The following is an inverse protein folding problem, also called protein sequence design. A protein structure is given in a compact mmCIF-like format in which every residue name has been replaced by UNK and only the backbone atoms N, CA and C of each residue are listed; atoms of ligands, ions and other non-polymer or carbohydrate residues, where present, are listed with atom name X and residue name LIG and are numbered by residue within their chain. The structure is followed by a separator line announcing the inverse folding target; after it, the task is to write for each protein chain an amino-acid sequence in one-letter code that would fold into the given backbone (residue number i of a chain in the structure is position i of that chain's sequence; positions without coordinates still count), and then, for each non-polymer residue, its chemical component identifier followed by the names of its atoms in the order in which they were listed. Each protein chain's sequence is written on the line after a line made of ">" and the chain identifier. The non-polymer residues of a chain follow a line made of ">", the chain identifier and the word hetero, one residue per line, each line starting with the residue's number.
data_IF_504454563039
#
_entry.id   IF_504454563039
#
_cell.length_a   1.000
_cell.length_b   1.000
_cell.length_c   1.000
_cell.angle_alpha   90.00
_cell.angle_beta   90.00
_cell.angle_gamma   90.00
#
_symmetry.space_group_name_H-M   'P 1'
#
loop_
_entity.id
_entity.type
_entity.pdbx_description
1 polymer ?
#
# COMPACT_ATOMS: atom_id res chain seq x y z
N UNK A 1 -21.75 20.60 1.24
CA UNK A 1 -20.69 21.09 1.96
C UNK A 1 -19.45 19.58 1.30
N UNK A 2 -20.35 18.11 1.59
CA UNK A 2 -19.44 17.42 1.05
C UNK A 2 -19.87 17.72 -0.66
N UNK A 3 -20.18 18.14 -1.54
CA UNK A 3 -20.59 17.59 -2.61
C UNK A 3 -19.60 18.63 -3.28
N UNK A 4 -18.99 19.43 -2.93
CA UNK A 4 -18.21 20.66 -3.44
C UNK A 4 -16.79 19.82 -3.24
N UNK A 5 -16.50 19.52 -2.24
CA UNK A 5 -14.94 18.81 -1.78
C UNK A 5 -14.99 17.57 -2.90
N UNK A 6 -15.82 16.65 -2.96
CA UNK A 6 -15.82 15.91 -4.19
C UNK A 6 -15.59 16.14 -5.91
N UNK A 7 -16.54 17.42 -6.01
CA UNK A 7 -16.04 18.01 -7.52
C UNK A 7 -14.55 18.62 -7.76
N UNK A 8 -14.18 19.44 -6.37
CA UNK A 8 -12.75 19.93 -6.83
C UNK A 8 -11.95 18.83 -6.68
N UNK A 9 -11.95 17.34 -6.19
CA UNK A 9 -11.21 16.27 -6.43
C UNK A 9 -11.22 16.08 -8.03
N UNK A 10 -12.41 15.69 -8.43
CA UNK A 10 -12.08 15.32 -9.49
C UNK A 10 -12.74 16.15 -10.64
N UNK A 11 -12.03 18.02 -10.45
CA UNK A 11 -11.57 18.93 -11.23
C UNK A 11 -10.19 18.49 -11.79
N UNK A 12 -9.64 18.25 -10.20
CA UNK A 12 -8.36 18.53 -10.30
C UNK A 12 -7.39 17.37 -11.02
N UNK A 13 -8.11 16.36 -11.54
CA UNK A 13 -8.02 15.35 -11.77
C UNK A 13 -8.68 14.83 -13.33
N UNK A 14 -8.48 16.29 -13.58
CA UNK A 14 -9.41 16.19 -15.55
C UNK A 14 -10.61 15.60 -15.42
N UNK A 15 -11.14 15.05 -14.45
CA UNK A 15 -12.40 14.11 -14.63
C UNK A 15 -12.23 13.52 -15.30
N UNK A 16 -11.18 12.58 -14.87
CA UNK A 16 -10.38 11.27 -15.40
C UNK A 16 -11.32 10.40 -15.00
N UNK A 17 -11.70 10.32 -13.84
CA UNK A 17 -12.56 9.33 -13.12
C UNK A 17 -14.35 9.73 -13.09
N UNK A 18 -14.84 8.92 -12.86
CA UNK A 18 -16.48 9.32 -13.03
C UNK A 18 -16.70 8.32 -11.61
N UNK A 19 -18.23 8.61 -11.33
CA UNK A 19 -19.12 7.96 -9.82
C UNK A 19 -20.22 7.60 -11.41
N UNK A 20 -20.29 5.93 -11.20
CA UNK A 20 -21.00 5.65 -12.11
C UNK A 20 -21.66 4.33 -11.35
N UNK A 21 -22.87 4.37 -11.05
CA UNK A 21 -23.89 3.65 -10.22
C UNK A 21 -23.08 3.36 -8.36
N UNK A 22 -22.43 3.88 -7.73
CA UNK A 22 -21.87 3.88 -6.63
C UNK A 22 -20.51 3.16 -7.06
N UNK A 23 -19.65 3.29 -7.88
CA UNK A 23 -18.67 2.30 -8.81
C UNK A 23 -17.46 3.81 -9.31
N UNK A 24 -16.42 3.93 -8.70
CA UNK A 24 -15.62 4.75 -9.72
C UNK A 24 -14.95 3.71 -10.88
N UNK A 25 -15.65 4.92 -11.69
CA UNK A 25 -15.00 4.65 -13.33
C UNK A 25 -13.60 5.07 -13.90
N UNK A 26 -13.40 4.79 -14.20
CA UNK A 26 -12.17 5.42 -14.83
C UNK A 26 -12.58 5.88 -16.69
N UNK A 27 -12.43 7.25 -16.88
CA UNK A 27 -13.28 7.85 -18.14
C UNK A 27 -11.95 8.12 -18.89
N UNK A 28 -10.37 8.15 -18.27
CA UNK A 28 -9.39 8.66 -19.17
C UNK A 28 -8.17 8.22 -17.98
N UNK A 29 -7.51 7.10 -18.48
CA UNK A 29 -6.66 6.39 -18.23
C UNK A 29 -4.99 7.13 -18.42
N UNK A 30 -5.33 7.33 -19.61
CA UNK A 30 -3.94 8.43 -19.60
C UNK A 30 -3.69 9.58 -18.55
N UNK A 31 -4.71 10.61 -18.69
CA UNK A 31 -4.99 11.46 -18.01
C UNK A 31 -4.75 11.35 -16.09
N UNK A 32 -5.26 10.57 -15.65
CA UNK A 32 -5.21 9.88 -14.72
C UNK A 32 -3.62 9.36 -14.15
N UNK A 33 -3.07 8.85 -15.02
CA UNK A 33 -1.72 8.56 -14.82
C UNK A 33 -0.76 10.12 -14.55
N UNK A 34 -1.36 10.87 -15.54
CA UNK A 34 -0.31 12.16 -15.30
C UNK A 34 -0.68 13.10 -13.61
N UNK A 35 -1.88 12.63 -13.19
CA UNK A 35 -2.58 12.92 -11.71
C UNK A 35 -2.25 12.44 -10.73
N UNK A 36 -2.01 11.12 -10.83
CA UNK A 36 -2.03 9.97 -9.38
C UNK A 36 -0.96 10.09 -8.78
N UNK A 37 -0.07 11.04 -8.91
CA UNK A 37 1.25 11.98 -7.71
C UNK A 37 0.06 12.53 -6.89
N UNK A 38 -0.83 13.50 -7.76
CA UNK A 38 -1.81 14.50 -6.84
C UNK A 38 -2.69 13.55 -5.41
N UNK A 39 -3.01 12.29 -6.03
CA UNK A 39 -3.91 11.62 -4.99
C UNK A 39 -2.66 11.44 -3.93
N UNK A 40 -1.88 10.84 -4.57
CA UNK A 40 -0.50 10.68 -3.02
C UNK A 40 -0.65 11.60 -2.35
N UNK A 41 0.31 12.95 -2.84
CA UNK A 41 -0.08 14.23 -2.13
C UNK A 41 -0.74 14.88 -1.30
N UNK A 42 -2.37 14.67 -1.54
CA UNK A 42 -3.69 14.36 -0.39
C UNK A 42 -3.59 13.43 0.49
N UNK A 43 -3.38 12.63 -0.05
CA UNK A 43 -3.31 11.43 0.91
C UNK A 43 -2.09 11.48 2.24
N UNK A 44 -0.99 12.38 1.67
CA UNK A 44 -0.27 12.51 2.75
C UNK A 44 -0.24 13.53 3.69
N UNK A 45 -0.86 14.94 2.89
CA UNK A 45 -0.52 16.06 3.42
C UNK A 45 -2.14 16.64 3.93
N UNK A 46 -2.72 16.08 3.11
CA UNK A 46 -4.29 16.47 3.96
C UNK A 46 -4.83 15.89 4.99
N UNK A 47 -6.38 16.30 5.46
CA UNK A 47 -6.51 15.42 6.40
C UNK A 47 -8.10 15.53 6.33
N UNK A 48 -9.05 14.73 6.94
CA UNK A 48 -10.21 14.83 7.15
C UNK A 48 -10.60 14.05 5.70
N UNK A 49 -12.16 14.63 5.57
CA UNK A 49 -12.78 13.65 4.35
C UNK A 49 -11.88 13.84 2.76
N UNK A 50 -10.95 14.54 2.78
CA UNK A 50 -10.36 14.81 1.40
C UNK A 50 -9.35 13.79 1.16
N UNK A 51 -8.60 13.82 2.45
CA UNK A 51 -7.91 12.72 2.51
C UNK A 51 -8.17 11.44 2.43
N UNK A 52 -9.29 11.20 3.37
CA UNK A 52 -10.04 9.63 3.40
C UNK A 52 -10.50 9.60 1.74
N UNK A 53 -11.17 10.53 0.71
CA UNK A 53 -11.51 10.27 -0.26
C UNK A 53 -10.64 10.23 -1.87
N UNK A 54 -8.97 10.42 -1.42
CA UNK A 54 -8.46 10.73 -2.32
C UNK A 54 -7.79 8.96 -2.04
N UNK A 55 -7.61 8.00 -0.96
CA UNK A 55 -7.39 6.63 -0.62
C UNK A 55 -8.47 6.31 -1.29
N UNK A 56 -9.60 6.72 -1.27
CA UNK A 56 -10.57 5.33 -1.84
C UNK A 56 -10.37 5.63 -2.88
N UNK A 57 -10.46 6.63 -3.92
CA UNK A 57 -10.51 6.35 -5.40
C UNK A 57 -9.06 6.16 -5.77
N UNK A 58 -7.90 6.43 -5.20
CA UNK A 58 -6.71 5.95 -5.50
C UNK A 58 -6.87 4.09 -5.66
N UNK A 59 -7.76 3.79 -4.70
CA UNK A 59 -7.84 1.91 -4.36
C UNK A 59 -8.85 1.72 -5.35
N UNK A 60 -9.66 2.56 -5.66
CA UNK A 60 -10.90 1.73 -6.60
C UNK A 60 -10.50 2.20 -7.98
N UNK A 61 -9.65 3.71 -8.65
CA UNK A 61 -8.99 3.08 -9.68
C UNK A 61 -8.27 2.04 -10.14
N UNK A 62 -7.20 1.97 -9.09
CA UNK A 62 -6.46 1.09 -9.37
C UNK A 62 -7.29 -0.35 -9.56
N UNK A 63 -7.89 -0.80 -9.01
CA UNK A 63 -8.52 -1.84 -8.77
C UNK A 63 -9.33 -2.23 -10.48
N UNK A 64 -9.90 -0.82 -11.21
CA UNK A 64 -10.15 -1.01 -12.19
C UNK A 64 -9.41 -1.14 -13.70
N UNK A 65 -8.52 -0.25 -13.13
CA UNK A 65 -7.54 -0.62 -13.65
C UNK A 65 -6.40 -2.17 -13.97
N UNK A 66 -6.82 -2.80 -13.19
CA UNK A 66 -5.92 -4.26 -12.60
C UNK A 66 -5.37 -4.20 -11.35
N UNK A 67 -4.61 -3.29 -11.36
CA UNK A 67 -4.23 -2.96 -10.06
C UNK A 67 -4.68 -3.42 -8.75
N UNK A 68 -4.19 -4.67 -8.74
CA UNK A 68 -5.38 -5.38 -7.60
C UNK A 68 -4.24 -5.86 -6.24
N UNK A 69 -4.19 -4.83 -4.93
CA UNK A 69 -3.90 -5.19 -3.38
C UNK A 69 -3.68 -6.97 -3.45
N UNK A 70 -2.76 -7.76 -3.37
CA UNK A 70 -2.86 -9.12 -3.36
C UNK A 70 -1.76 -9.57 -1.95
N UNK A 71 -2.63 -10.85 -1.64
CA UNK A 71 -1.52 -12.03 -0.75
C UNK A 71 -0.21 -12.37 -1.68
N UNK A 72 0.72 -12.80 -1.59
CA UNK A 72 1.67 -13.23 -1.74
C UNK A 72 1.46 -15.26 -1.49
N UNK A 73 0.72 -15.26 -0.31
CA UNK A 73 0.42 -16.89 0.10
C UNK A 73 0.76 -17.84 -1.16
N UNK A 74 -0.01 -17.87 -2.43
CA UNK A 74 -0.28 -18.23 -3.08
C UNK A 74 1.48 -19.02 -3.98
N UNK A 75 1.82 -18.25 -4.35
CA UNK A 75 3.24 -18.19 -4.77
C UNK A 75 4.34 -18.75 -3.59
N UNK A 76 4.00 -18.37 -2.31
CA UNK A 76 4.91 -19.09 -1.78
C UNK A 76 4.44 -20.48 -0.93
N UNK A 77 3.22 -20.91 -1.54
CA UNK A 77 2.74 -22.41 -0.98
C UNK A 77 3.03 -23.26 -2.46
N UNK A 78 2.76 -22.49 -3.76
CA UNK A 78 3.40 -22.91 -4.63
C UNK A 78 4.90 -23.16 -4.75
N UNK A 79 5.60 -22.25 -4.75
CA UNK A 79 7.06 -23.06 -4.07
C UNK A 79 7.56 -24.03 -3.49
N UNK A 80 6.56 -24.38 -2.21
CA UNK A 80 6.75 -24.80 -1.06
C UNK A 80 6.72 -26.62 -1.79
N UNK A 81 5.43 -26.18 -2.72
CA UNK A 81 5.06 -27.77 -3.46
C UNK A 81 6.65 -28.32 -4.39
N UNK A 82 6.82 -26.92 -4.97
CA UNK A 82 8.01 -27.57 -6.14
C UNK A 82 7.25 -26.95 -7.69
N UNK A 83 6.26 -26.44 -7.10
CA UNK A 83 5.48 -26.31 -9.13
C UNK A 83 6.07 -25.06 -9.73
N UNK A 84 7.11 -23.92 -9.24
CA UNK A 84 7.38 -23.00 -9.25
C UNK A 84 9.34 -23.14 -9.03
N UNK A 85 10.06 -22.37 -10.38
CA UNK A 85 11.52 -22.64 -10.19
C UNK A 85 12.19 -21.90 -8.96
N UNK A 86 13.27 -22.48 -8.17
CA UNK A 86 13.78 -22.09 -7.70
C UNK A 86 14.92 -21.51 -7.50
N UNK A 87 14.92 -20.57 -8.83
CA UNK A 87 16.01 -19.77 -9.62
C UNK A 87 16.04 -18.67 -9.78
N UNK A 88 14.74 -17.98 -8.60
CA UNK A 88 14.87 -16.29 -8.13
C UNK A 88 14.01 -15.95 -6.93
N UNK A 89 14.22 -15.43 -6.33
CA UNK A 89 13.92 -14.74 -5.26
C UNK A 89 13.09 -13.56 -5.54
N UNK A 90 12.45 -13.28 -4.18
CA UNK A 90 11.10 -11.70 -4.38
C UNK A 90 11.70 -10.55 -3.31
N UNK A 91 12.45 -9.82 -3.93
CA UNK A 91 12.80 -8.49 -2.72
C UNK A 91 11.61 -8.00 -2.42
N UNK A 92 11.79 -7.94 -0.92
CA UNK A 92 11.17 -7.11 -0.20
C UNK A 92 11.89 -5.81 -0.03
N UNK A 93 11.01 -4.55 -0.37
CA UNK A 93 11.25 -3.65 -0.31
C UNK A 93 11.17 -2.03 0.78
N UNK A 94 11.78 -1.98 1.58
CA UNK A 94 11.34 -0.92 2.94
C UNK A 94 11.12 0.54 2.07
N UNK A 95 10.37 1.09 2.02
CA UNK A 95 9.84 2.57 1.64
C UNK A 95 10.09 3.52 2.75
N UNK A 96 10.63 4.00 2.62
CA UNK A 96 9.95 5.35 3.80
C UNK A 96 10.39 7.13 3.91
N UNK A 97 10.57 7.28 2.53
CA UNK A 97 10.81 8.44 2.16
C UNK A 97 10.58 8.67 0.67
N UNK A 98 9.82 9.41 0.43
CA UNK A 98 9.20 9.54 -1.17
C UNK A 98 8.68 8.71 -2.02
N UNK A 99 7.89 7.49 -0.87
CA UNK A 99 7.60 6.14 -1.34
C UNK A 99 7.06 6.26 -2.64
N UNK A 100 6.41 7.30 -3.24
CA UNK A 100 5.12 7.30 -4.38
C UNK A 100 6.48 7.70 -5.24
N UNK A 101 7.35 8.66 -5.40
CA UNK A 101 8.45 8.53 -6.63
C UNK A 101 9.08 7.00 -6.32
N UNK A 102 10.03 5.97 -5.57
CA UNK A 102 10.97 5.43 -5.34
C UNK A 102 9.74 4.07 -5.97
N UNK A 103 8.25 4.17 -5.64
CA UNK A 103 7.32 3.00 -6.06
C UNK A 103 7.22 3.60 -7.66
N UNK A 104 7.43 4.18 -7.94
CA UNK A 104 7.50 4.40 -9.33
C UNK A 104 8.88 4.24 -10.18
N UNK A 105 9.82 4.08 -10.15
CA UNK A 105 11.10 3.73 -10.10
C UNK A 105 10.64 1.77 -10.38
N UNK A 106 10.44 1.41 -9.27
CA UNK A 106 10.50 0.25 -9.07
C UNK A 106 9.40 -0.34 -10.25
N UNK A 107 8.40 -0.11 -10.17
CA UNK A 107 7.26 -0.30 -11.17
C UNK A 107 7.81 -0.52 -12.89
N UNK A 108 8.32 1.17 -12.94
CA UNK A 108 8.90 1.38 -14.01
C UNK A 108 9.69 -0.39 -14.73
N UNK A 109 10.89 -0.45 -13.83
CA UNK A 109 11.98 -0.97 -13.34
C UNK A 109 11.70 -2.72 -13.64
N UNK A 110 10.36 -3.36 -12.99
CA UNK A 110 9.49 -4.40 -13.00
C UNK A 110 8.94 -4.29 -14.06
N UNK A 111 8.54 -3.76 -14.92
CA UNK A 111 7.75 -3.53 -16.17
C UNK A 111 9.26 -3.97 -17.78
N UNK A 112 10.33 -3.74 -17.44
CA UNK A 112 11.54 -3.68 -18.50
C UNK A 112 11.99 -5.21 -18.20
N UNK A 113 11.61 -5.65 -17.00
CA UNK A 113 12.42 -6.82 -16.47
C UNK A 113 10.96 -7.79 -16.49
N UNK A 114 9.84 -7.44 -16.88
CA UNK A 114 8.54 -8.63 -16.87
C UNK A 114 8.49 -9.46 -15.33
N UNK A 115 8.89 -8.51 -14.86
CA UNK A 115 8.82 -9.37 -13.03
C UNK A 115 7.46 -8.23 -12.04
N UNK A 116 6.84 -9.67 -11.96
CA UNK A 116 5.76 -9.26 -11.04
C UNK A 116 5.87 -9.56 -9.59
N UNK A 117 6.58 -10.97 -8.53
CA UNK A 117 7.29 -10.72 -7.95
C UNK A 117 7.76 -10.14 -7.12
N UNK A 118 7.82 -9.08 -6.03
CA UNK A 118 8.08 -8.13 -5.44
C UNK A 118 7.42 -7.42 -4.14
N UNK A 119 7.98 -7.16 -3.18
CA UNK A 119 6.91 -6.72 -1.60
C UNK A 119 7.63 -5.29 -1.61
N UNK A 120 5.90 -4.53 -1.30
CA UNK A 120 6.72 -2.75 -0.88
C UNK A 120 6.03 -3.27 0.40
N UNK A 121 6.87 -2.77 1.64
CA UNK A 121 7.30 -2.82 3.11
C UNK A 121 7.54 -1.93 3.51
N UNK A 122 7.14 -1.76 4.79
CA UNK A 122 7.33 -1.01 6.03
C UNK A 122 6.84 -1.14 7.34
N UNK A 123 8.21 -0.74 7.97
CA UNK A 123 7.93 -1.65 9.65
C UNK A 123 7.36 -0.54 10.46
N UNK A 124 6.92 -1.36 11.62
CA UNK A 124 5.80 -1.21 12.81
C UNK A 124 7.14 0.01 12.85
N UNK A 125 8.32 0.13 13.23
CA UNK A 125 8.84 1.34 13.95
C UNK A 125 9.16 2.70 13.10
N UNK A 126 9.20 2.29 11.58
CA UNK A 126 9.19 3.24 10.21
C UNK A 126 8.04 3.75 10.67
N UNK A 127 6.76 3.25 10.64
CA UNK A 127 5.21 4.17 10.75
C UNK A 127 5.30 4.65 11.82
N UNK A 128 6.03 4.74 12.75
CA UNK A 128 6.27 5.36 14.43
C UNK A 128 7.11 6.61 13.43
N UNK A 129 8.14 6.59 13.50
CA UNK A 129 9.09 7.78 12.98
C UNK A 129 8.46 8.30 11.75
N UNK A 130 8.18 8.19 10.94
CA UNK A 130 7.95 8.90 9.54
C UNK A 130 6.06 9.50 10.00
N UNK A 131 5.61 8.84 10.94
CA UNK A 131 4.01 9.61 10.92
C UNK A 131 3.51 8.52 9.15
N UNK A 132 3.62 8.01 8.36
CA UNK A 132 3.40 7.17 7.46
C UNK A 132 2.56 5.77 8.00
N UNK A 133 1.26 6.66 8.33
CA UNK A 133 0.27 4.99 8.35
C UNK A 133 -0.02 4.29 6.99
N UNK A 134 -0.47 3.01 7.84
CA UNK A 134 -0.83 1.70 6.49
C UNK A 134 -1.68 2.45 5.07
N UNK A 135 -2.72 3.26 5.61
CA UNK A 135 -3.83 3.59 4.61
C UNK A 135 -2.80 4.66 3.47
N UNK A 136 -2.35 5.40 4.08
CA UNK A 136 -0.93 6.62 3.31
C UNK A 136 -0.32 5.86 2.55
N UNK A 137 0.52 4.66 3.32
CA UNK A 137 1.56 3.98 2.68
C UNK A 137 1.39 3.45 1.01
N UNK A 138 0.07 2.41 1.89
CA UNK A 138 -0.96 1.73 0.52
C UNK A 138 -1.52 2.68 -0.87
N UNK A 139 -1.85 4.12 -0.51
CA UNK A 139 -2.14 5.08 -1.86
C UNK A 139 -1.03 5.47 -2.28
N UNK A 140 0.15 5.62 -1.58
CA UNK A 140 1.53 6.13 -1.94
C UNK A 140 1.37 4.95 -3.33
N UNK A 141 2.11 3.63 -2.96
CA UNK A 141 2.30 2.66 -3.52
C UNK A 141 1.23 2.55 -4.96
N UNK A 142 0.06 2.33 -4.71
CA UNK A 142 -1.20 2.33 -6.00
C UNK A 142 -1.35 3.64 -6.74
N UNK A 143 -1.20 4.49 -6.12
CA UNK A 143 -0.98 5.85 -7.10
C UNK A 143 0.33 5.74 -8.33
N UNK A 144 1.68 5.10 -7.52
CA UNK A 144 2.55 4.80 -8.52
C UNK A 144 2.56 3.74 -9.34
N UNK A 145 1.87 2.81 -9.01
CA UNK A 145 1.72 1.93 -9.92
C UNK A 145 0.35 2.22 -11.08
N UNK A 146 -0.48 3.21 -10.84
CA UNK A 146 -1.17 3.91 -11.55
C UNK A 146 -0.62 4.62 -12.26
N UNK A 147 0.23 5.74 -12.04
CA UNK A 147 1.12 6.58 -13.02
C UNK A 147 1.87 5.79 -14.11
N UNK A 148 2.40 4.56 -13.65
CA UNK A 148 3.54 3.87 -13.94
C UNK A 148 3.05 3.14 -15.30
N UNK A 149 1.73 2.87 -15.37
CA UNK A 149 0.15 1.86 -16.20
C UNK A 149 1.01 0.04 -15.70
N UNK A 150 1.11 0.38 -14.80
CA UNK A 150 1.27 -0.95 -14.25
C UNK A 150 -0.13 -2.02 -13.88
N UNK A 151 -0.54 -2.98 -14.16
CA UNK A 151 -1.00 -4.12 -14.16
C UNK A 151 -0.65 -5.57 -13.42
N UNK A 152 -1.59 -5.86 -12.46
CA UNK A 152 -1.55 -7.32 -12.02
C UNK A 152 -1.40 -7.21 -10.36
N UNK A 153 -0.91 -8.29 -9.67
CA UNK A 153 -0.90 -7.71 -8.08
C UNK A 153 0.28 -6.81 -7.49
N UNK A 154 -0.70 -6.38 -6.42
CA UNK A 154 0.54 -5.43 -5.71
C UNK A 154 0.59 -5.88 -4.08
N UNK A 155 1.68 -6.17 -4.13
CA UNK A 155 1.80 -7.37 -2.72
C UNK A 155 2.38 -5.61 -1.74
N UNK A 156 1.82 -5.60 -0.69
CA UNK A 156 2.24 -4.76 0.86
C UNK A 156 2.11 -5.78 1.45
N UNK A 157 3.54 -5.30 2.62
CA UNK A 157 3.79 -6.38 3.41
C UNK A 157 4.41 -5.08 4.75
N UNK A 158 3.64 -5.38 6.27
CA UNK A 158 3.80 -5.27 7.33
C UNK A 158 4.86 -5.55 7.81
N UNK A 159 6.31 -4.77 7.93
CA UNK A 159 7.51 -5.48 7.89
C UNK A 159 7.47 -5.58 9.51
N UNK A 160 8.35 -6.60 10.28
CA UNK A 160 8.79 -6.48 11.68
C UNK A 160 7.69 -5.62 12.46
N UNK A 161 6.31 -6.36 12.92
CA UNK A 161 5.23 -5.61 13.22
C UNK A 161 6.07 -6.35 14.82
N UNK A 162 6.53 -5.54 15.50
CA UNK A 162 7.54 -6.26 16.21
C UNK A 162 6.60 -5.56 17.67
N UNK A 163 6.89 -6.67 18.72
CA UNK A 163 6.34 -6.68 20.26
C UNK A 163 7.80 -5.90 20.90
N UNK A 164 7.28 -5.02 21.14
CA UNK A 164 8.77 -4.13 22.03
C UNK A 164 9.00 -4.96 23.64
N UNK A 165 10.12 -5.57 23.99
CA UNK A 165 10.05 -6.06 25.38
C UNK A 165 9.83 -4.99 26.48
N UNK A 166 10.17 -4.31 26.18
CA UNK A 166 10.16 -3.10 27.39
C UNK A 166 9.09 -2.53 27.72
N UNK A 167 8.13 -2.45 26.59
CA UNK A 167 6.68 -1.58 26.60
C UNK A 167 5.65 -3.27 26.69
N UNK A 168 6.28 -4.31 26.72
CA UNK A 168 5.73 -5.89 27.00
C UNK A 168 5.73 -5.92 28.45
N UNK A 169 7.06 -5.51 29.16
CA UNK A 169 7.46 -5.70 30.54
C UNK A 169 6.50 -4.65 31.84
N UNK A 170 6.22 -3.36 30.88
CA UNK A 170 5.29 -2.61 31.64
C UNK A 170 3.78 -2.46 31.50
N UNK A 171 3.39 -2.89 30.35
CA UNK A 171 1.64 -3.79 30.10
C UNK A 171 1.68 -4.18 28.58
N UNK A 172 1.68 -6.04 29.14
CA UNK A 172 1.57 -6.81 27.99
C UNK A 172 0.45 -6.72 26.90
N UNK A 173 -0.82 -6.40 27.80
CA UNK A 173 -1.93 -6.48 27.20
C UNK A 173 -1.85 -5.02 26.60
N UNK A 174 -1.24 -4.00 26.48
CA UNK A 174 -1.41 -3.19 25.89
C UNK A 174 -0.83 -3.34 24.50
N UNK A 175 0.51 -3.62 25.25
CA UNK A 175 1.33 -3.79 23.44
C UNK A 175 1.18 -4.54 22.56
N UNK A 176 0.40 -5.87 23.33
CA UNK A 176 -0.23 -6.91 22.07
C UNK A 176 -1.32 -6.20 21.61
N UNK A 177 -2.18 -5.17 22.15
CA UNK A 177 -3.17 -4.87 21.54
C UNK A 177 -2.44 -3.67 20.74
N UNK A 178 -1.56 -2.87 20.84
CA UNK A 178 -1.02 -1.63 19.88
C UNK A 178 -1.17 -2.64 18.37
N UNK A 179 0.03 -3.94 18.72
CA UNK A 179 0.26 -4.39 17.26
C UNK A 179 -0.81 -5.30 16.74
N UNK A 180 -1.69 -5.74 17.10
CA UNK A 180 -3.10 -6.10 16.78
C UNK A 180 -4.10 -5.11 15.89
N UNK A 181 -4.09 -4.01 17.08
CA UNK A 181 -4.65 -2.79 16.18
C UNK A 181 -3.71 -2.42 15.12
N UNK A 182 -2.87 -2.13 14.97
CA UNK A 182 -1.72 -2.10 13.44
C UNK A 182 -1.95 -2.93 12.61
N UNK A 183 -2.47 -4.05 13.02
CA UNK A 183 -2.37 -5.37 11.83
C UNK A 183 -3.44 -5.24 11.46
N UNK A 184 -5.10 -4.75 11.98
CA UNK A 184 -6.30 -4.35 11.46
C UNK A 184 -6.28 -3.24 10.79
N UNK A 185 -5.34 -2.45 11.06
CA UNK A 185 -5.42 -1.30 10.28
C UNK A 185 -4.74 -1.49 8.89
N UNK A 186 -3.87 -2.05 8.70
CA UNK A 186 -2.97 -2.22 7.89
C UNK A 186 -3.76 -3.38 6.60
N UNK A 187 -4.06 -4.68 7.35
CA UNK A 187 -5.54 -5.76 6.22
C UNK A 187 -6.08 -4.30 5.34
N UNK A 188 -6.67 -3.80 6.20
CA UNK A 188 -7.54 -2.75 5.97
C UNK A 188 -7.04 -2.10 4.57
N UNK A 189 -5.88 -1.38 4.97
CA UNK A 189 -5.14 -0.85 3.84
C UNK A 189 -4.34 -1.52 2.52
N UNK A 190 -5.11 -2.51 2.64
CA UNK A 190 -4.46 -3.60 1.77
C UNK A 190 -3.03 -4.24 2.13
N UNK A 191 -2.50 -4.65 3.43
CA UNK A 191 -1.39 -5.39 3.16
C UNK A 191 -1.73 -6.50 4.00
N UNK A 192 -1.34 -7.66 2.81
CA UNK A 192 -2.31 -8.98 2.86
C UNK A 192 -0.70 -9.88 2.86
N UNK A 193 0.72 -9.37 3.71
CA UNK A 193 1.82 -10.18 3.96
C UNK A 193 1.77 -9.28 5.66
N UNK A 194 1.90 -9.89 6.79
CA UNK A 194 2.59 -9.44 8.17
C UNK A 194 3.00 -10.10 8.51
N UNK A 195 4.52 -9.68 8.99
CA UNK A 195 5.79 -10.64 9.44
C UNK A 195 5.34 -9.89 11.27
N UNK A 196 5.15 -10.94 12.30
CA UNK A 196 5.23 -10.82 13.31
C UNK A 196 6.34 -10.93 14.23
N UNK A 197 6.57 -10.07 14.64
CA UNK A 197 8.22 -10.23 15.23
C UNK A 197 7.94 -10.32 16.83
N UNK A 198 7.96 -11.44 17.65
CA UNK A 198 8.60 -11.38 18.91
C UNK A 198 9.76 -12.02 19.51
N UNK A 199 10.55 -11.91 18.53
CA UNK A 199 11.89 -12.36 18.97
C UNK A 199 12.24 -11.38 19.88
N UNK A 200 11.93 -10.53 20.78
CA UNK A 200 12.48 -9.48 21.49
C UNK A 200 11.83 -10.15 22.52
N UNK A 201 10.92 -11.14 22.68
CA UNK A 201 10.84 -11.61 24.06
C UNK A 201 11.52 -12.79 24.84
N UNK A 202 12.54 -13.32 23.90
CA UNK A 202 13.14 -14.52 24.26
C UNK A 202 14.48 -14.11 24.50
N UNK A 203 14.95 -14.68 25.23
CA UNK A 203 16.63 -14.51 25.72
C UNK A 203 17.12 -15.75 24.48
N UNK A 204 18.12 -15.31 23.95
CA UNK A 204 18.74 -16.04 22.89
C UNK A 204 20.14 -16.92 23.54
#
# INVERSE_FOLDING_TARGET
>A
MADVKVDAIFEMLDKSLQIQQGKVKVSNPSKLRQKAQKLAEISALESGEKQGLARYLTRAAALELGIIPASIHDLYMARGRGEVPTTFTVPAINLRALSFDAARIIFRVAKEMDASAFIFEIARSEIGYTDQRPAEYATSILAAAIAEDYKGPVFIQGDHFQVSAKRYGTDPEAEVKAVKDLMKESVAAGFYNIDVDTSTLVDL
#
